data_IF_445290876744
#
_entry.id   IF_445290876744
#
_cell.length_a   1.000
_cell.length_b   1.000
_cell.length_c   1.000
_cell.angle_alpha   90.00
_cell.angle_beta   90.00
_cell.angle_gamma   90.00
#
_symmetry.space_group_name_H-M   'P 1'
#
loop_
_entity.id
_entity.type
_entity.pdbx_description
1 polymer ?
#
# COMPACT_ATOMS: atom_id res chain seq x y z
N UNK A 1 -35.69 -10.85 -11.69
CA UNK A 1 -35.11 -9.36 -12.25
C UNK A 1 -34.09 -9.32 -10.52
N UNK A 2 -33.23 -8.42 -10.51
CA UNK A 2 -32.78 -8.08 -9.18
C UNK A 2 -33.01 -6.51 -8.68
N UNK A 3 -33.99 -6.75 -7.82
CA UNK A 3 -34.55 -5.40 -7.13
C UNK A 3 -33.29 -4.20 -7.26
N UNK A 4 -32.92 -3.34 -7.33
CA UNK A 4 -32.11 -1.89 -7.27
C UNK A 4 -32.42 -1.49 -5.63
N UNK A 5 -31.35 -1.85 -4.69
CA UNK A 5 -31.70 -2.15 -3.62
C UNK A 5 -31.19 -0.39 -3.20
N UNK A 6 -30.98 0.46 -3.82
CA UNK A 6 -30.86 2.05 -3.49
C UNK A 6 -32.08 2.82 -3.98
N UNK A 7 -32.90 2.48 -4.50
CA UNK A 7 -34.02 3.48 -5.36
C UNK A 7 -35.15 2.75 -4.17
N UNK A 8 -35.71 3.72 -4.16
CA UNK A 8 -37.36 3.61 -3.39
C UNK A 8 -38.29 3.31 -4.96
N UNK A 9 -39.88 3.21 -4.31
CA UNK A 9 -40.59 3.08 -5.74
C UNK A 9 -41.32 3.55 -6.58
N UNK A 10 -40.55 4.66 -6.19
CA UNK A 10 -40.79 6.42 -7.05
C UNK A 10 -39.21 6.55 -8.18
N UNK A 11 -38.55 5.83 -7.72
CA UNK A 11 -37.14 5.66 -8.18
C UNK A 11 -36.19 6.70 -7.76
N UNK A 12 -36.47 7.38 -6.91
CA UNK A 12 -35.44 8.19 -6.12
C UNK A 12 -34.41 7.43 -5.15
N UNK A 13 -33.51 7.85 -4.73
CA UNK A 13 -32.11 7.55 -4.26
C UNK A 13 -32.29 7.35 -2.64
N UNK A 14 -32.17 6.39 -2.63
CA UNK A 14 -31.79 6.02 -0.75
C UNK A 14 -31.14 5.17 0.06
N UNK A 15 -30.58 5.44 1.41
CA UNK A 15 -29.56 4.49 1.58
C UNK A 15 -30.24 3.11 1.93
N UNK A 16 -29.76 2.29 2.02
CA UNK A 16 -30.12 0.55 2.11
C UNK A 16 -30.59 0.77 4.00
N UNK A 17 -31.64 0.08 4.67
CA UNK A 17 -31.72 0.10 5.48
C UNK A 17 -31.20 -1.76 5.82
N UNK A 18 -30.17 -1.70 7.13
CA UNK A 18 -29.59 -2.73 7.55
C UNK A 18 -29.77 -2.82 8.88
N UNK A 19 -31.46 -2.40 9.42
CA UNK A 19 -31.55 -2.42 10.94
C UNK A 19 -31.64 -4.21 10.99
N UNK A 20 -32.26 -4.82 10.48
CA UNK A 20 -32.06 -6.39 10.86
C UNK A 20 -30.91 -6.89 10.24
N UNK A 21 -30.18 -6.45 9.72
CA UNK A 21 -28.84 -7.46 9.71
C UNK A 21 -27.91 -7.79 10.50
N UNK A 22 -27.36 -8.61 10.63
CA UNK A 22 -26.44 -8.91 11.88
C UNK A 22 -25.22 -8.48 11.58
N UNK A 23 -24.80 -7.91 12.75
CA UNK A 23 -23.34 -7.56 13.28
C UNK A 23 -22.57 -8.49 12.55
N UNK A 24 -21.38 -8.52 12.36
CA UNK A 24 -20.76 -9.62 11.33
C UNK A 24 -18.98 -8.91 11.67
N UNK A 25 -18.10 -9.48 11.52
CA UNK A 25 -16.94 -8.91 11.24
C UNK A 25 -16.77 -8.74 9.77
N UNK A 26 -16.07 -7.36 9.39
CA UNK A 26 -16.25 -7.12 7.87
C UNK A 26 -14.65 -6.52 7.60
N UNK A 27 -13.69 -6.94 6.61
CA UNK A 27 -12.51 -6.53 6.26
C UNK A 27 -12.87 -5.94 4.59
N UNK A 28 -11.83 -4.70 4.21
CA UNK A 28 -11.74 -4.57 2.79
C UNK A 28 -10.56 -4.30 3.19
N UNK A 29 -9.82 -4.62 1.69
CA UNK A 29 -8.71 -4.10 1.31
C UNK A 29 -8.94 -3.41 0.24
N UNK A 30 -8.04 -2.19 -0.05
CA UNK A 30 -8.12 -1.42 -1.27
C UNK A 30 -6.90 -0.67 -1.59
N UNK A 31 -6.41 -0.57 -3.03
CA UNK A 31 -5.02 0.13 -3.13
C UNK A 31 -5.07 0.81 -4.20
N UNK A 32 -4.11 1.77 -3.91
CA UNK A 32 -3.77 2.95 -4.94
C UNK A 32 -2.75 2.82 -5.52
N UNK A 33 -2.40 3.57 -6.72
CA UNK A 33 -0.93 3.46 -7.20
C UNK A 33 -0.85 4.88 -7.74
N UNK A 34 0.57 5.89 -7.14
CA UNK A 34 0.94 7.04 -7.55
C UNK A 34 1.86 7.08 -8.52
N UNK A 35 2.20 7.42 -9.99
CA UNK A 35 3.54 7.32 -10.71
C UNK A 35 4.26 8.42 -10.27
N UNK A 36 5.51 8.53 -10.34
CA UNK A 36 5.99 9.90 -10.02
C UNK A 36 7.40 10.10 -11.20
N UNK A 37 7.70 11.06 -11.62
CA UNK A 37 8.90 11.20 -11.71
C UNK A 37 10.24 10.99 -11.06
N UNK A 38 11.21 10.36 -11.82
CA UNK A 38 12.31 9.78 -11.21
C UNK A 38 12.80 10.89 -9.83
N UNK A 39 12.72 12.06 -10.25
CA UNK A 39 13.16 12.98 -8.98
C UNK A 39 12.22 12.86 -7.69
N UNK A 40 10.86 13.27 -8.10
CA UNK A 40 9.92 13.13 -6.98
C UNK A 40 9.92 11.68 -6.54
N UNK A 41 9.74 10.37 -6.90
CA UNK A 41 9.65 9.22 -6.09
C UNK A 41 11.32 9.11 -5.50
N UNK A 42 12.35 9.32 -5.77
CA UNK A 42 13.44 9.79 -5.24
C UNK A 42 13.51 10.57 -4.22
N UNK A 43 12.59 12.07 -4.00
CA UNK A 43 12.69 12.48 -3.04
C UNK A 43 11.60 12.21 -2.00
N UNK A 44 10.05 11.24 -2.23
CA UNK A 44 9.43 10.80 -1.34
C UNK A 44 9.94 9.47 -0.90
N UNK A 45 10.99 8.86 -1.55
CA UNK A 45 11.70 7.40 -0.45
C UNK A 45 12.88 7.96 0.51
N UNK A 46 13.24 9.06 -0.10
CA UNK A 46 14.50 9.68 0.72
C UNK A 46 14.48 10.63 1.85
N UNK A 47 12.89 11.35 1.84
CA UNK A 47 12.25 11.65 2.45
C UNK A 47 12.98 13.28 2.69
N UNK A 48 12.74 13.43 1.35
CA UNK A 48 13.71 15.21 1.11
C UNK A 48 12.81 15.88 0.68
N UNK A 49 12.00 15.52 0.96
CA UNK A 49 10.57 16.59 -0.37
C UNK A 49 10.18 17.51 0.12
N UNK A 50 9.77 18.41 -0.43
CA UNK A 50 9.86 20.46 0.12
C UNK A 50 8.89 20.24 1.37
N UNK A 51 7.53 19.79 1.44
CA UNK A 51 6.60 19.41 2.59
C UNK A 51 6.87 18.54 3.59
N UNK A 52 8.08 17.89 3.39
CA UNK A 52 8.53 17.29 4.52
C UNK A 52 7.90 15.81 4.18
N UNK A 53 7.70 14.88 5.45
CA UNK A 53 7.26 13.64 4.76
C UNK A 53 6.26 13.04 4.45
N UNK A 54 6.41 12.65 3.24
CA UNK A 54 4.85 12.16 2.06
C UNK A 54 4.58 11.03 2.43
N UNK A 55 5.38 10.15 2.99
CA UNK A 55 5.25 8.93 3.97
C UNK A 55 4.06 8.81 4.72
N UNK A 56 4.66 9.51 6.04
CA UNK A 56 4.28 9.63 7.19
C UNK A 56 2.24 10.77 7.11
N UNK A 57 2.40 11.72 6.29
CA UNK A 57 1.49 12.30 5.59
C UNK A 57 0.26 11.92 5.44
N UNK A 58 0.55 11.32 4.01
CA UNK A 58 -0.53 10.51 3.05
C UNK A 58 -1.20 9.23 4.28
N UNK A 59 -0.16 8.43 5.20
CA UNK A 59 -1.03 7.63 5.87
C UNK A 59 -2.04 7.96 6.55
N UNK A 60 -1.43 8.85 7.82
CA UNK A 60 -2.08 9.79 8.71
C UNK A 60 -3.77 10.22 7.87
N UNK A 61 -3.78 11.15 6.43
CA UNK A 61 -4.74 11.63 5.57
C UNK A 61 -5.51 10.47 5.21
N UNK A 62 -5.20 9.15 4.81
CA UNK A 62 -5.97 8.21 4.77
C UNK A 62 -6.35 7.23 5.61
N UNK A 63 -6.11 7.15 6.92
CA UNK A 63 -6.32 7.15 8.08
C UNK A 63 -7.77 7.82 8.35
N UNK A 64 -7.67 9.26 8.16
CA UNK A 64 -8.80 10.23 8.62
C UNK A 64 -9.86 9.67 7.50
N UNK A 65 -9.68 10.00 6.65
CA UNK A 65 -10.54 9.79 5.14
C UNK A 65 -11.07 8.01 5.40
N UNK A 66 -10.86 7.11 5.80
CA UNK A 66 -11.56 5.75 6.36
C UNK A 66 -12.50 6.59 7.52
N UNK A 67 -12.36 7.31 8.37
CA UNK A 67 -13.56 7.49 9.56
C UNK A 67 -14.23 8.60 9.13
N UNK A 68 -13.90 9.20 7.84
CA UNK A 68 -15.20 10.26 7.17
C UNK A 68 -15.89 9.75 5.72
N UNK A 69 -15.62 8.45 5.16
CA UNK A 69 -16.24 7.96 4.22
C UNK A 69 -17.58 8.34 4.19
N UNK A 70 -18.43 8.35 5.21
CA UNK A 70 -19.62 8.78 4.89
C UNK A 70 -20.67 9.69 4.94
N UNK A 71 -19.26 11.13 5.41
CA UNK A 71 -19.44 12.86 4.97
C UNK A 71 -19.49 12.92 3.62
N UNK A 72 -18.63 12.02 3.09
CA UNK A 72 -18.07 12.05 1.45
C UNK A 72 -18.57 11.37 0.55
N UNK A 73 -19.25 10.36 0.71
CA UNK A 73 -20.14 9.53 0.13
C UNK A 73 -21.60 9.13 0.08
N UNK A 74 -22.16 10.07 -0.82
CA UNK A 74 -24.07 10.19 -0.53
C UNK A 74 -24.62 9.50 0.75
N UNK A 75 -24.87 8.03 -0.15
CA UNK A 75 -25.36 6.84 0.61
C UNK A 75 -24.38 5.60 1.26
N UNK A 76 -23.65 6.01 1.75
CA UNK A 76 -22.72 5.03 2.52
C UNK A 76 -22.91 5.63 3.87
N UNK A 77 -23.27 4.76 4.81
CA UNK A 77 -23.55 4.59 6.07
C UNK A 77 -22.90 5.06 7.32
N UNK A 78 -22.73 5.41 8.22
CA UNK A 78 -21.57 6.08 9.34
C UNK A 78 -21.40 4.93 9.79
N UNK A 79 -20.05 4.46 9.66
CA UNK A 79 -19.99 2.95 10.71
C UNK A 79 -18.67 3.68 11.58
N UNK A 80 -18.88 2.16 12.98
CA UNK A 80 -17.76 2.68 13.50
C UNK A 80 -16.81 1.73 13.19
N UNK A 81 -15.54 2.15 12.59
CA UNK A 81 -14.10 1.49 12.23
C UNK A 81 -13.27 0.36 13.74
N UNK A 82 -13.14 -0.94 13.91
CA UNK A 82 -11.91 -1.25 14.75
C UNK A 82 -11.17 -1.09 14.43
N UNK A 83 -10.74 -0.97 13.11
CA UNK A 83 -9.19 -0.84 12.45
C UNK A 83 -9.51 -0.13 11.17
N UNK A 84 -8.36 0.86 10.86
CA UNK A 84 -7.97 1.28 10.00
C UNK A 84 -5.97 1.31 9.51
N UNK A 85 -5.46 0.87 8.58
CA UNK A 85 -4.41 1.06 8.38
C UNK A 85 -3.99 1.22 6.80
N UNK A 86 -2.93 2.28 6.43
CA UNK A 86 -2.29 2.46 5.59
C UNK A 86 -1.12 2.24 5.13
N UNK A 87 -0.60 1.13 4.47
CA UNK A 87 0.73 0.69 3.78
C UNK A 87 0.97 1.45 2.49
N UNK A 88 2.40 2.50 2.64
CA UNK A 88 2.90 2.77 1.70
C UNK A 88 4.26 2.02 1.37
N UNK A 89 4.29 1.64 0.23
CA UNK A 89 5.40 0.75 -0.74
C UNK A 89 5.79 1.22 -1.91
N UNK A 90 7.54 1.99 -1.82
CA UNK A 90 7.81 2.14 -3.39
C UNK A 90 8.00 1.42 -4.62
N UNK A 91 7.47 1.06 -5.56
CA UNK A 91 7.88 0.67 -6.35
C UNK A 91 8.66 1.28 -7.62
N UNK A 92 9.90 0.83 -7.31
CA UNK A 92 11.35 1.13 -7.79
C UNK A 92 11.06 1.13 -9.56
N UNK A 93 11.18 -0.10 -9.89
CA UNK A 93 10.88 -0.39 -11.37
C UNK A 93 9.89 0.86 -11.98
N UNK A 94 8.89 0.99 -11.78
CA UNK A 94 8.10 2.01 -12.12
C UNK A 94 7.99 3.16 -11.55
N UNK A 95 8.63 3.96 -11.10
CA UNK A 95 9.16 5.05 -9.89
C UNK A 95 7.42 5.23 -9.56
N UNK A 96 6.85 4.35 -8.97
CA UNK A 96 5.31 4.91 -8.55
C UNK A 96 5.55 4.27 -7.08
N UNK A 97 4.35 4.90 -6.03
CA UNK A 97 4.10 4.34 -5.02
C UNK A 97 3.03 3.80 -4.64
N UNK A 98 2.90 2.70 -4.30
CA UNK A 98 1.35 1.60 -3.80
C UNK A 98 1.36 1.76 -2.69
N UNK A 99 0.06 2.14 -2.36
CA UNK A 99 -0.52 2.20 -1.23
C UNK A 99 -1.63 0.97 -1.15
N UNK A 100 -1.99 0.65 -0.04
CA UNK A 100 -2.42 -0.74 0.36
C UNK A 100 -3.59 0.16 1.63
N UNK A 101 -5.03 0.30 1.90
CA UNK A 101 -5.51 0.43 2.61
C UNK A 101 -6.20 -0.72 3.00
N UNK A 102 -6.26 -0.94 4.55
CA UNK A 102 -6.78 -2.22 5.08
C UNK A 102 -7.86 -1.22 6.05
N UNK A 103 -8.81 -1.18 6.45
CA UNK A 103 -10.41 -1.41 7.04
C UNK A 103 -10.72 -2.85 7.80
N UNK A 104 -11.54 -2.48 8.92
CA UNK A 104 -12.41 -3.12 9.62
C UNK A 104 -13.17 -2.87 10.28
N UNK A 105 -14.64 -3.41 10.59
CA UNK A 105 -15.57 -3.12 11.58
C UNK A 105 -15.99 -4.59 12.11
N UNK A 106 -17.05 -4.33 13.03
CA UNK A 106 -18.00 -5.46 13.62
C UNK A 106 -19.26 -4.52 13.49
N UNK A 107 -20.03 -4.69 11.56
CA UNK A 107 -21.01 -4.06 11.72
C UNK A 107 -22.13 -4.69 10.55
N UNK A 108 -23.04 -4.02 10.59
CA UNK A 108 -24.39 -4.49 9.72
C UNK A 108 -24.29 -4.50 8.14
N UNK A 109 -23.09 -3.61 7.74
CA UNK A 109 -22.69 -3.03 6.36
C UNK A 109 -21.07 -3.00 5.95
N UNK A 110 -20.90 -3.29 4.68
CA UNK A 110 -19.28 -3.49 4.24
C UNK A 110 -18.49 -2.07 4.60
N UNK A 111 -17.35 -2.35 4.66
CA UNK A 111 -16.00 -1.24 4.57
C UNK A 111 -15.56 -0.80 3.49
N UNK A 112 -15.92 -1.21 2.28
CA UNK A 112 -15.73 -1.10 0.86
C UNK A 112 -15.48 0.27 0.56
N UNK A 113 -16.05 1.60 0.86
CA UNK A 113 -15.66 2.65 0.60
C UNK A 113 -14.75 3.48 1.37
N UNK A 114 -14.89 2.96 2.91
CA UNK A 114 -13.81 3.24 3.98
C UNK A 114 -12.58 3.01 2.91
N UNK A 115 -12.02 1.90 2.77
CA UNK A 115 -10.59 1.42 2.53
C UNK A 115 -10.20 2.04 1.10
N UNK A 116 -11.76 2.40 0.05
CA UNK A 116 -11.36 3.09 -1.18
C UNK A 116 -10.87 4.71 -0.83
N UNK A 117 -11.83 5.22 0.03
CA UNK A 117 -11.31 6.64 0.47
C UNK A 117 -10.27 6.73 0.78
N UNK A 118 -9.65 5.92 2.04
CA UNK A 118 -8.64 5.82 2.61
C UNK A 118 -7.54 5.72 1.52
N UNK A 119 -7.37 4.62 0.61
CA UNK A 119 -6.54 4.57 -0.35
C UNK A 119 -6.23 6.00 -1.51
N UNK A 120 -7.86 6.73 -1.81
CA UNK A 120 -7.77 7.51 -2.54
C UNK A 120 -6.90 9.04 -1.88
N UNK A 121 -7.49 9.83 -0.79
CA UNK A 121 -7.09 10.19 0.07
C UNK A 121 -5.56 10.36 0.12
N UNK A 122 -4.93 9.35 0.20
CA UNK A 122 -3.35 9.20 0.58
C UNK A 122 -3.26 9.18 -0.46
N UNK A 123 -3.49 8.60 -1.94
CA UNK A 123 -2.17 9.20 -2.93
C UNK A 123 -2.93 10.33 -3.77
N UNK A 124 -3.81 10.82 -3.37
CA UNK A 124 -4.51 12.86 -3.46
C UNK A 124 -2.97 13.20 -2.43
N UNK A 125 -3.07 12.90 -1.53
CA UNK A 125 -1.74 13.93 -0.66
C UNK A 125 -0.48 13.54 -0.71
N UNK A 126 0.52 12.33 -1.43
CA UNK A 126 1.28 12.13 -1.99
C UNK A 126 1.52 13.11 -3.16
N UNK A 127 0.27 13.12 -4.22
CA UNK A 127 0.35 14.27 -5.25
C UNK A 127 0.56 15.56 -4.88
N UNK A 128 -0.24 15.78 -3.66
CA UNK A 128 0.00 17.50 -3.22
C UNK A 128 1.36 17.55 -2.75
N UNK A 129 1.59 16.89 -1.81
CA UNK A 129 2.98 16.83 -1.40
C UNK A 129 4.23 16.98 -2.37
N UNK A 130 4.36 16.30 -3.27
CA UNK A 130 5.14 16.28 -4.67
C UNK A 130 5.16 16.96 -5.71
N UNK A 131 3.92 17.58 -5.87
CA UNK A 131 3.48 18.54 -6.83
C UNK A 131 4.27 19.72 -7.33
N UNK A 132 5.22 20.30 -6.54
CA UNK A 132 6.17 21.22 -6.27
C UNK A 132 7.47 20.82 -7.24
N UNK A 133 7.47 19.40 -7.27
CA UNK A 133 8.54 18.88 -7.86
C UNK A 133 7.82 18.47 -9.00
N UNK A 134 7.01 17.59 -9.31
CA UNK A 134 6.14 16.93 -10.75
C UNK A 134 4.89 16.95 -10.18
N UNK A 135 4.07 18.27 -11.37
CA UNK A 135 2.74 18.24 -11.20
C UNK A 135 2.29 17.34 -12.69
N UNK A 136 2.95 16.63 -13.24
CA UNK A 136 2.67 15.41 -14.14
C UNK A 136 2.85 13.98 -12.89
N UNK A 137 2.73 14.14 -12.22
CA UNK A 137 2.56 12.77 -11.16
C UNK A 137 0.29 12.52 -11.68
N UNK A 138 0.52 11.20 -11.19
CA UNK A 138 -0.49 10.38 -12.11
C UNK A 138 -1.12 9.41 -11.16
N UNK A 139 -2.55 9.37 -10.88
CA UNK A 139 -2.83 8.25 -10.14
C UNK A 139 -3.51 7.36 -10.65
N UNK A 140 -2.89 6.64 -11.08
CA UNK A 140 -3.20 5.41 -12.31
C UNK A 140 -4.13 4.57 -11.45
N UNK A 141 -4.75 4.01 -10.45
CA UNK A 141 -5.83 3.05 -10.41
C UNK A 141 -5.79 3.31 -8.26
N UNK A 142 -7.66 3.65 -8.29
CA UNK A 142 -7.78 2.90 -7.08
C UNK A 142 -8.93 1.94 -7.14
N UNK A 143 -8.75 1.08 -6.90
CA UNK A 143 -9.33 -0.47 -6.64
C UNK A 143 -9.49 -1.07 -5.18
N UNK A 144 -10.50 -1.85 -5.12
CA UNK A 144 -10.73 -3.03 -4.43
C UNK A 144 -9.91 -4.17 -4.53
N UNK A 145 -9.36 -4.79 -3.31
CA UNK A 145 -8.44 -5.91 -3.88
C UNK A 145 -9.36 -6.77 -3.29
N UNK A 146 -9.81 -7.13 -2.28
CA UNK A 146 -10.80 -8.13 -1.01
C UNK A 146 -11.38 -7.16 -0.38
N UNK A 147 -12.41 -7.82 -0.75
CA UNK A 147 -13.52 -7.68 0.84
C UNK A 147 -13.64 -9.23 1.87
N UNK A 148 -13.83 -9.45 2.73
CA UNK A 148 -14.59 -10.30 3.46
C UNK A 148 -15.92 -9.86 4.19
N UNK A 149 -16.96 -10.67 4.45
CA UNK A 149 -17.73 -10.93 5.75
C UNK A 149 -19.29 -10.53 5.06
N UNK A 150 -20.24 -10.55 5.79
CA UNK A 150 -21.42 -10.04 5.11
C UNK A 150 -22.34 -10.85 4.55
N UNK A 151 -23.10 -10.97 3.80
CA UNK A 151 -24.35 -11.34 3.70
C UNK A 151 -23.51 -11.91 1.62
N UNK A 152 -23.09 -10.81 1.20
CA UNK A 152 -22.58 -10.90 -0.28
C UNK A 152 -21.12 -12.02 -0.81
N UNK A 153 -20.77 -12.27 0.76
CA UNK A 153 -19.49 -13.24 0.99
C UNK A 153 -17.97 -12.55 0.62
N UNK A 154 -17.30 -13.50 0.08
CA UNK A 154 -15.85 -13.09 0.16
C UNK A 154 -15.93 -12.30 -1.56
N UNK A 155 -14.96 -11.53 -1.50
CA UNK A 155 -14.85 -11.03 -3.31
C UNK A 155 -12.91 -10.79 -3.55
N UNK A 156 -12.23 -11.20 -4.11
CA UNK A 156 -10.85 -10.80 -4.63
C UNK A 156 -11.05 -10.43 -5.96
N UNK A 157 -10.52 -9.42 -6.25
CA UNK A 157 -10.00 -8.87 -7.15
C UNK A 157 -8.85 -9.87 -8.37
N UNK A 158 -9.28 -9.93 -9.83
CA UNK A 158 -8.07 -10.53 -10.73
C UNK A 158 -6.81 -9.93 -9.96
N UNK A 159 -5.87 -10.46 -10.68
CA UNK A 159 -4.65 -10.20 -10.54
C UNK A 159 -4.20 -8.95 -11.45
N UNK A 160 -3.39 -7.90 -11.52
CA UNK A 160 -3.47 -7.01 -12.78
C UNK A 160 -2.80 -7.33 -14.04
N UNK A 161 -2.36 -8.24 -14.30
CA UNK A 161 -2.25 -8.74 -15.59
C UNK A 161 -3.95 -9.39 -15.97
N UNK A 162 -4.48 -9.90 -15.17
CA UNK A 162 -6.19 -10.40 -15.59
C UNK A 162 -6.96 -9.47 -15.54
N UNK A 163 -6.71 -8.29 -15.22
CA UNK A 163 -7.55 -6.97 -15.34
C UNK A 163 -7.28 -6.32 -16.84
N UNK A 164 -6.13 -6.19 -17.12
CA UNK A 164 -5.29 -5.99 -18.45
C UNK A 164 -5.68 -6.76 -19.52
N UNK A 165 -5.86 -7.83 -19.82
CA UNK A 165 -6.33 -8.77 -20.70
C UNK A 165 -8.22 -8.72 -20.94
N UNK A 166 -8.60 -8.32 -19.74
CA UNK A 166 -10.13 -7.93 -19.46
C UNK A 166 -10.17 -6.55 -20.83
N UNK A 167 -9.71 -5.67 -20.10
CA UNK A 167 -9.43 -4.36 -20.86
C UNK A 167 -9.31 -4.49 -22.26
N UNK A 168 -8.82 -5.52 -22.71
CA UNK A 168 -7.84 -5.21 -24.13
C UNK A 168 -9.37 -6.10 -24.92
N UNK A 169 -10.27 -6.68 -24.02
CA UNK A 169 -11.49 -7.61 -25.00
C UNK A 169 -10.94 -9.11 -25.25
N UNK A 170 -9.53 -9.75 -24.74
CA UNK A 170 -9.25 -11.09 -25.98
C UNK A 170 -10.13 -12.02 -24.48
N UNK A 171 -10.80 -12.26 -25.80
CA UNK A 171 -11.37 -14.14 -25.36
C UNK A 171 -10.16 -15.24 -25.25
N UNK A 172 -9.75 -15.70 -23.96
CA UNK A 172 -9.27 -16.99 -23.40
C UNK A 172 -9.84 -18.07 -24.14
N UNK A 173 -9.71 -18.66 -24.96
CA UNK A 173 -10.04 -20.17 -25.43
C UNK A 173 -8.57 -20.27 -24.43
N UNK A 174 -8.64 -22.33 -23.98
CA UNK A 174 -8.12 -23.08 -23.60
C UNK A 174 -7.74 -23.11 -22.14
N UNK A 175 -7.70 -24.04 -21.69
CA UNK A 175 -7.30 -24.87 -20.29
C UNK A 175 -5.64 -24.88 -19.97
N UNK A 176 -5.16 -24.49 -19.36
CA UNK A 176 -3.73 -24.87 -19.02
C UNK A 176 -3.38 -25.84 -18.72
N UNK A 177 -2.39 -26.54 -19.56
CA UNK A 177 -1.99 -28.15 -19.20
C UNK A 177 -0.85 -27.83 -17.66
N UNK A 178 -1.24 -29.10 -16.96
CA UNK A 178 -0.37 -29.15 -15.45
C UNK A 178 0.79 -29.41 -16.29
N UNK A 179 2.12 -28.87 -16.11
CA UNK A 179 3.17 -28.81 -16.10
C UNK A 179 4.20 -29.06 -14.71
N UNK A 180 4.47 -30.31 -13.72
CA UNK A 180 4.88 -30.09 -12.30
C UNK A 180 6.83 -29.76 -13.16
N UNK A 181 7.14 -29.12 -12.04
CA UNK A 181 8.65 -28.92 -12.40
C UNK A 181 9.34 -28.38 -11.28
N UNK A 182 9.93 -29.31 -10.17
CA UNK A 182 10.38 -29.31 -8.43
C UNK A 182 11.42 -27.95 -8.87
N UNK A 183 11.47 -26.78 -9.10
CA UNK A 183 12.25 -25.84 -8.24
C UNK A 183 11.99 -24.90 -7.85
N UNK A 184 10.57 -25.06 -6.74
CA UNK A 184 9.91 -23.54 -6.62
C UNK A 184 10.36 -23.32 -5.15
N UNK A 185 10.50 -23.92 -4.35
CA UNK A 185 11.07 -24.06 -2.51
C UNK A 185 12.21 -23.44 -2.12
N UNK A 186 13.33 -23.65 -2.96
CA UNK A 186 14.29 -23.01 -2.45
C UNK A 186 13.80 -21.53 -2.40
N UNK A 187 13.59 -20.62 -3.43
CA UNK A 187 13.71 -19.61 -3.63
C UNK A 187 12.75 -18.68 -3.14
N UNK A 188 11.25 -19.45 -2.65
CA UNK A 188 10.32 -18.97 -1.80
C UNK A 188 11.60 -18.89 -0.13
N UNK A 189 11.96 -19.27 0.50
CA UNK A 189 12.71 -19.52 1.81
C UNK A 189 13.71 -18.47 1.75
N UNK A 190 14.38 -18.50 0.76
CA UNK A 190 15.89 -17.35 0.98
C UNK A 190 14.70 -16.16 0.51
N UNK A 191 13.46 -15.93 -0.48
CA UNK A 191 12.98 -14.82 -0.28
C UNK A 191 12.25 -14.31 0.83
N UNK A 192 11.84 -14.90 1.57
CA UNK A 192 11.65 -14.87 2.89
C UNK A 192 12.51 -14.51 4.19
N UNK A 193 13.60 -14.84 4.29
CA UNK A 193 14.72 -14.69 4.56
C UNK A 193 15.24 -12.56 4.65
N UNK A 194 14.99 -12.72 3.18
CA UNK A 194 15.98 -11.08 2.47
C UNK A 194 14.80 -10.24 3.51
N UNK A 195 13.66 -10.37 3.43
CA UNK A 195 12.28 -9.61 3.77
C UNK A 195 12.39 -9.48 5.33
N UNK A 196 12.88 -10.45 5.96
CA UNK A 196 13.25 -10.38 7.32
C UNK A 196 14.12 -9.30 7.69
N UNK A 197 15.22 -9.47 7.11
CA UNK A 197 16.13 -8.70 7.47
C UNK A 197 16.32 -7.26 6.88
N UNK A 198 15.07 -6.88 5.91
CA UNK A 198 15.13 -5.55 5.45
C UNK A 198 13.96 -4.95 5.83
N UNK A 199 12.98 -5.56 6.68
CA UNK A 199 12.43 -5.24 7.52
C UNK A 199 13.11 -4.81 8.90
N UNK A 200 14.11 -6.02 9.68
CA UNK A 200 14.54 -5.51 10.20
C UNK A 200 15.66 -3.96 10.58
N UNK A 201 16.64 -4.32 9.52
CA UNK A 201 17.20 -2.56 8.85
C UNK A 201 16.53 -1.75 8.77
N UNK A 202 15.18 -1.39 8.65
CA UNK A 202 14.48 -0.35 8.84
C UNK A 202 13.88 -0.41 9.86
N UNK A 203 14.08 -1.23 10.93
CA UNK A 203 13.33 -1.37 12.64
C UNK A 203 14.34 -0.23 12.94
N UNK A 204 15.85 -0.81 12.85
CA UNK A 204 16.69 -0.19 13.31
C UNK A 204 17.29 0.89 13.05
N UNK A 205 17.02 1.20 12.22
CA UNK A 205 16.81 3.10 11.07
C UNK A 205 15.84 3.72 12.20
N UNK A 206 14.80 3.46 12.12
CA UNK A 206 13.53 4.05 12.74
C UNK A 206 13.59 4.04 14.21
N UNK A 207 14.45 3.15 15.29
CA UNK A 207 14.53 3.21 16.33
C UNK A 207 16.20 4.14 16.83
N UNK A 208 17.01 4.13 15.78
CA UNK A 208 17.93 4.75 15.90
C UNK A 208 18.08 6.05 15.42
N UNK A 209 16.73 6.41 15.09
CA UNK A 209 15.99 8.12 14.21
C UNK A 209 16.96 8.15 13.07
N UNK A 210 17.66 6.95 12.40
CA UNK A 210 18.55 7.40 11.43
C UNK A 210 17.71 7.33 9.76
N UNK A 211 17.94 8.66 9.25
CA UNK A 211 17.65 8.99 8.18
C UNK A 211 19.45 8.75 7.09
N UNK A 212 18.36 7.42 5.82
CA UNK A 212 19.09 7.01 5.44
C UNK A 212 20.42 8.27 4.61
N UNK A 213 19.83 9.25 4.01
CA UNK A 213 21.01 10.00 3.22
C UNK A 213 22.04 10.87 4.17
N UNK A 214 21.59 11.64 5.66
CA UNK A 214 23.05 11.72 6.62
C UNK A 214 23.25 10.56 7.00
N UNK A 215 22.91 9.40 7.47
CA UNK A 215 23.69 8.15 7.89
C UNK A 215 24.75 7.66 6.70
N UNK A 216 24.45 8.13 5.89
CA UNK A 216 25.68 7.29 4.64
C UNK A 216 26.36 8.60 4.58
N UNK A 217 26.01 9.59 4.90
CA UNK A 217 27.09 10.93 5.03
C UNK A 217 28.39 10.40 6.10
N UNK A 218 27.38 10.90 7.50
CA UNK A 218 27.79 10.43 9.02
C UNK A 218 29.03 9.15 8.95
N UNK A 219 28.84 8.07 7.65
CA UNK A 219 29.22 7.08 7.39
C UNK A 219 30.39 7.34 6.33
N UNK A 220 30.51 8.23 5.58
CA UNK A 220 31.36 8.35 4.53
C UNK A 220 30.93 7.22 3.32
N UNK A 221 30.16 7.16 3.33
CA UNK A 221 29.41 5.97 2.42
C UNK A 221 28.42 6.55 0.86
N UNK A 222 28.17 5.85 0.11
CA UNK A 222 27.15 6.41 -0.80
C UNK A 222 25.88 5.47 -0.53
N UNK A 223 25.12 6.63 -0.36
CA UNK A 223 23.41 6.05 0.13
C UNK A 223 23.07 5.15 -1.14
N UNK A 224 23.72 4.89 -2.13
CA UNK A 224 23.12 4.08 -3.40
C UNK A 224 22.74 2.94 -2.50
N UNK A 225 23.83 1.98 -2.35
CA UNK A 225 23.61 0.73 -1.38
C UNK A 225 22.28 0.49 0.19
N UNK A 226 22.49 1.32 0.10
CA UNK A 226 21.00 1.23 1.19
C UNK A 226 19.70 1.50 0.60
N UNK A 227 19.80 2.00 -0.20
CA UNK A 227 18.78 2.02 -1.31
C UNK A 227 18.46 0.56 -2.03
N UNK A 228 19.60 0.78 -2.54
CA UNK A 228 18.75 -0.75 -3.13
C UNK A 228 18.90 -1.79 -2.47
N UNK A 229 19.46 -2.26 -0.88
CA UNK A 229 19.03 -3.23 0.01
C UNK A 229 17.32 -2.85 0.83
N UNK A 230 17.35 -1.75 0.63
CA UNK A 230 15.74 -1.25 1.16
C UNK A 230 14.34 -0.93 0.20
N UNK A 231 14.85 -1.15 -1.20
CA UNK A 231 14.06 -0.91 -2.26
C UNK A 231 13.80 -2.54 -2.79
N UNK A 232 14.90 -3.98 -2.54
CA UNK A 232 14.94 -5.22 -2.64
C UNK A 232 15.57 -5.09 -4.46
N UNK A 233 15.82 -4.16 -4.73
CA UNK A 233 17.13 -4.01 -5.79
C UNK A 233 18.73 -5.12 -5.47
N UNK A 234 18.78 -5.25 -4.14
CA UNK A 234 20.27 -5.99 -3.76
C UNK A 234 19.28 -6.63 -2.78
N UNK A 235 19.93 -8.20 -2.34
CA UNK A 235 19.85 -8.98 -0.97
C UNK A 235 20.57 -8.59 -0.11
N UNK A 236 21.63 -8.03 -0.31
CA UNK A 236 22.46 -7.35 1.00
C UNK A 236 23.03 -6.26 0.65
N UNK A 237 23.64 -5.76 1.77
CA UNK A 237 24.29 -4.26 2.01
C UNK A 237 25.84 -4.99 1.62
N UNK A 238 26.85 -4.32 1.18
CA UNK A 238 28.33 -4.61 0.83
C UNK A 238 29.14 -4.67 2.12
N UNK A 239 29.54 -5.51 2.94
CA UNK A 239 30.28 -5.79 3.62
C UNK A 239 30.68 -4.48 4.60
N UNK A 240 31.80 -4.03 3.55
CA UNK A 240 32.70 -2.75 4.08
C UNK A 240 31.37 -1.56 4.41
N UNK A 241 30.41 -1.61 3.66
CA UNK A 241 29.48 -0.20 3.68
C UNK A 241 28.95 -0.76 5.14
N UNK A 242 28.49 -1.94 5.46
CA UNK A 242 27.53 -2.12 6.64
C UNK A 242 28.76 -1.58 7.23
N UNK A 243 29.31 -2.19 7.84
CA UNK A 243 30.56 -1.77 8.76
C UNK A 243 30.72 -0.37 8.93
N UNK A 244 30.68 0.45 8.36
CA UNK A 244 30.70 1.87 7.90
C UNK A 244 29.70 2.60 8.88
N UNK A 245 28.43 1.64 8.24
CA UNK A 245 27.26 2.28 8.86
C UNK A 245 27.44 1.76 10.09
N UNK A 246 27.46 0.78 10.77
CA UNK A 246 27.50 0.06 11.90
C UNK A 246 28.00 1.17 12.82
N UNK A 247 29.50 1.98 12.58
CA UNK A 247 30.13 2.10 13.34
C UNK A 247 29.84 3.65 13.56
N UNK A 248 29.21 4.65 12.57
CA UNK A 248 28.47 5.61 12.52
C UNK A 248 27.38 5.58 13.64
N UNK A 249 26.64 4.52 13.67
CA UNK A 249 25.46 4.58 14.37
C UNK A 249 26.10 4.17 15.78
N UNK A 250 26.94 3.95 16.01
CA UNK A 250 27.82 3.14 17.53
C UNK A 250 26.63 1.46 17.73
N UNK A 251 26.74 1.02 16.71
CA UNK A 251 26.20 -0.61 16.72
C UNK A 251 27.12 -1.56 15.85
N UNK A 252 26.93 -3.00 16.43
CA UNK A 252 27.35 -4.17 15.19
C UNK A 252 26.94 -3.90 14.38
N UNK A 253 27.29 -4.72 13.71
CA UNK A 253 26.51 -4.82 11.36
C UNK A 253 25.04 -6.17 12.08
N UNK A 254 25.29 -6.54 13.17
CA UNK A 254 24.72 -8.10 13.33
C UNK A 254 22.96 -6.80 14.22
N UNK A 255 23.39 -6.10 14.57
CA UNK A 255 22.09 -5.18 14.92
C UNK A 255 21.17 -4.83 14.27
N UNK A 256 21.86 -4.39 13.04
CA UNK A 256 21.03 -3.99 11.81
C UNK A 256 20.16 -4.68 11.32
N UNK A 257 20.32 -5.94 11.24
CA UNK A 257 19.76 -7.23 10.78
C UNK A 257 18.84 -8.21 11.49
N UNK A 258 18.49 -7.60 12.79
CA UNK A 258 17.87 -8.72 13.93
C UNK A 258 16.77 -8.11 14.26
#
# INVERSE_FOLDING_TARGET
>A
MNRLTHLDEEGAARMVDVTEKAATERIAIAEATVSLSVEAFHAVVAGTAPKGDVQAAARIAGIMAAKKASELIPLCHPIALTQASVEIEPDEPHHAIRIRATVKTAGKTGVEMEALTAAAIAALTIYDMTKAIDKGSVIETIRLLSKSGGKSGNYLAASTEAAAVRAIGVKRSAKPAILMGETSLTNATARKDTNLQRNAFRAFMTSHRLRATQWAKDADVSVAPIYAFLTGKTRTIPREVAEKLAHAARSRVEDMFQ
#
